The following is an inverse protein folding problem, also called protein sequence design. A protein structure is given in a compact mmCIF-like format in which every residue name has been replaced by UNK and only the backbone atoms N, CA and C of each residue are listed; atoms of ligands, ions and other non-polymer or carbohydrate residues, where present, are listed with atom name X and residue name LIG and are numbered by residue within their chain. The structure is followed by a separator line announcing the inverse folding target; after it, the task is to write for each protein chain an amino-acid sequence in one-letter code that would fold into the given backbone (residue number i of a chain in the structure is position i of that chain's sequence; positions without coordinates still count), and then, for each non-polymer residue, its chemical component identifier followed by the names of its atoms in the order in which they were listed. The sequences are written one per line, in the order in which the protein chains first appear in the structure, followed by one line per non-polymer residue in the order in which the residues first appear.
data_IF_064493364864
#
_entry.id   IF_064493364864
#
_cell.length_a   1.000
_cell.length_b   1.000
_cell.length_c   1.000
_cell.angle_alpha   90.00
_cell.angle_beta   90.00
_cell.angle_gamma   90.00
#
_symmetry.space_group_name_H-M   'P 1'
#
loop_
_entity.id
_entity.type
_entity.pdbx_description
1 polymer ?
#
# COMPACT_ATOMS: atom_id res chain seq x y z
N UNK A 1 -4.15 -19.88 -0.66
CA UNK A 1 -5.94 -20.16 0.18
C UNK A 1 -6.97 -19.11 -0.50
N UNK A 2 -7.05 -18.00 -0.25
CA UNK A 2 -8.03 -16.96 -0.87
C UNK A 2 -7.57 -16.92 -2.49
N UNK A 3 -6.11 -16.69 -2.40
CA UNK A 3 -6.25 -16.39 -4.51
C UNK A 3 -6.73 -17.74 -5.16
N UNK A 4 -6.57 -18.93 -4.42
CA UNK A 4 -6.59 -20.12 -5.03
C UNK A 4 -8.37 -20.35 -5.22
N UNK A 5 -9.41 -20.21 -3.75
CA UNK A 5 -10.56 -20.02 -3.69
C UNK A 5 -11.18 -19.07 -4.97
N UNK A 6 -10.54 -17.42 -5.23
CA UNK A 6 -10.56 -16.98 -6.50
C UNK A 6 -10.79 -17.25 -7.52
N UNK A 7 -9.75 -17.76 -8.28
CA UNK A 7 -9.30 -18.61 -9.33
C UNK A 7 -10.28 -19.46 -9.58
N UNK A 8 -10.36 -20.95 -8.55
CA UNK A 8 -11.62 -21.51 -8.83
C UNK A 8 -12.80 -20.97 -9.17
N UNK A 9 -13.35 -20.13 -8.09
CA UNK A 9 -14.88 -19.62 -8.79
C UNK A 9 -14.91 -18.61 -9.75
N UNK A 10 -13.60 -18.32 -10.17
CA UNK A 10 -13.52 -17.14 -11.03
C UNK A 10 -13.39 -18.34 -12.99
N UNK A 11 -12.96 -19.11 -12.77
CA UNK A 11 -12.78 -20.58 -13.86
C UNK A 11 -14.44 -20.89 -13.92
N UNK A 12 -15.28 -20.90 -13.37
CA UNK A 12 -16.53 -21.22 -12.57
C UNK A 12 -17.89 -20.16 -13.54
N UNK A 13 -17.15 -19.27 -12.83
CA UNK A 13 -18.26 -17.83 -13.30
C UNK A 13 -18.35 -16.66 -14.36
N UNK A 14 -16.75 -16.88 -14.79
CA UNK A 14 -16.22 -16.06 -16.10
C UNK A 14 -16.14 -17.07 -17.11
N UNK A 15 -16.76 -16.29 -18.40
CA UNK A 15 -17.10 -16.88 -19.83
C UNK A 15 -15.27 -17.18 -20.09
N UNK A 16 -14.57 -18.37 -20.63
CA UNK A 16 -13.58 -17.71 -21.01
C UNK A 16 -12.22 -16.99 -20.09
N UNK A 17 -12.19 -17.58 -19.40
CA UNK A 17 -11.36 -17.41 -18.16
C UNK A 17 -10.03 -17.50 -18.34
N UNK A 18 -9.27 -16.70 -18.66
CA UNK A 18 -7.66 -17.14 -18.98
C UNK A 18 -6.57 -16.57 -17.94
N UNK A 19 -7.18 -17.10 -17.02
CA UNK A 19 -6.11 -16.12 -15.37
C UNK A 19 -5.51 -17.94 -15.13
N UNK A 20 -4.19 -17.13 -14.79
CA UNK A 20 -3.10 -18.04 -14.47
C UNK A 20 -3.31 -18.76 -13.13
N UNK A 21 -3.64 -20.29 -12.74
CA UNK A 21 -3.18 -20.79 -11.58
C UNK A 21 -2.45 -20.73 -10.74
N UNK A 22 -2.76 -20.60 -9.28
CA UNK A 22 -1.89 -19.41 -8.62
C UNK A 22 -1.23 -20.99 -8.28
N UNK A 23 0.04 -20.48 -8.84
CA UNK A 23 1.56 -21.17 -8.28
C UNK A 23 1.44 -21.94 -6.70
N UNK A 24 1.62 -23.07 -6.45
CA UNK A 24 1.76 -23.68 -5.39
C UNK A 24 2.99 -24.40 -5.29
N UNK A 25 3.78 -23.62 -4.28
CA UNK A 25 5.50 -23.86 -4.23
C UNK A 25 5.40 -25.01 -3.55
N UNK A 26 5.78 -26.11 -3.89
CA UNK A 26 6.34 -27.56 -3.37
C UNK A 26 7.38 -26.97 -2.18
N UNK A 27 8.39 -25.77 -2.44
CA UNK A 27 9.19 -26.14 -1.80
C UNK A 27 8.75 -25.67 -0.18
N UNK A 28 7.74 -25.41 -0.39
CA UNK A 28 7.06 -24.56 1.27
C UNK A 28 6.24 -25.92 1.85
N UNK A 29 6.57 -27.34 1.34
CA UNK A 29 6.48 -28.36 2.02
C UNK A 29 7.39 -28.73 2.80
N UNK A 30 8.42 -28.26 3.03
CA UNK A 30 9.57 -28.17 3.88
C UNK A 30 9.80 -27.34 4.93
N UNK A 31 8.94 -26.42 5.08
CA UNK A 31 9.06 -25.23 6.22
C UNK A 31 7.74 -25.63 7.41
N UNK A 32 7.38 -24.78 7.80
CA UNK A 32 6.62 -24.71 9.41
C UNK A 32 5.35 -25.74 9.26
N UNK A 33 5.07 -26.55 10.02
CA UNK A 33 3.81 -27.33 10.09
C UNK A 33 2.76 -26.99 9.49
N UNK A 34 2.61 -24.91 10.04
CA UNK A 34 1.39 -24.25 10.19
C UNK A 34 1.09 -24.50 8.21
N UNK A 35 2.38 -24.14 7.71
CA UNK A 35 2.77 -23.91 6.47
C UNK A 35 2.15 -25.02 5.25
N UNK A 36 3.00 -26.13 5.91
CA UNK A 36 2.98 -27.58 5.30
C UNK A 36 1.30 -27.99 5.36
N UNK A 37 0.69 -27.72 6.59
CA UNK A 37 -0.99 -28.23 6.85
C UNK A 37 -1.91 -27.45 5.47
N UNK A 38 -1.66 -25.77 5.72
CA UNK A 38 -1.75 -25.01 4.64
C UNK A 38 -1.92 -25.53 3.24
N UNK A 39 -0.64 -25.66 2.67
CA UNK A 39 -0.10 -26.00 1.16
C UNK A 39 -0.84 -27.13 0.91
N UNK A 40 -1.27 -28.34 1.96
CA UNK A 40 -1.91 -29.51 1.60
C UNK A 40 -3.51 -29.24 1.46
N UNK A 41 -4.00 -28.50 1.98
CA UNK A 41 -4.98 -27.96 1.88
C UNK A 41 -5.66 -27.33 0.53
N UNK A 42 -4.25 -26.59 0.22
CA UNK A 42 -4.54 -25.59 -1.31
C UNK A 42 -4.30 -26.29 -2.15
N UNK A 43 -3.41 -28.11 -2.09
CA UNK A 43 -2.79 -29.17 -3.08
C UNK A 43 -4.65 -29.35 -3.38
N UNK A 44 -5.46 -30.05 -2.44
CA UNK A 44 -6.20 -30.77 -2.21
C UNK A 44 -7.31 -30.00 -2.73
N UNK A 45 -7.84 -28.81 -2.67
CA UNK A 45 -8.77 -27.89 -3.12
C UNK A 45 -8.32 -27.96 -4.72
N UNK A 46 -7.29 -27.60 -5.30
CA UNK A 46 -6.87 -27.74 -6.53
C UNK A 46 -7.03 -28.71 -7.17
N UNK A 47 -6.85 -30.05 -6.93
CA UNK A 47 -7.44 -31.27 -7.02
C UNK A 47 -8.49 -31.66 -7.86
N UNK A 48 -9.71 -30.83 -6.29
CA UNK A 48 -10.87 -30.87 -6.46
C UNK A 48 -11.49 -30.26 -7.78
N UNK A 49 -11.00 -28.80 -7.70
CA UNK A 49 -11.43 -27.74 -8.81
C UNK A 49 -10.90 -28.77 -10.51
N UNK A 50 -9.76 -29.92 -10.43
CA UNK A 50 -9.37 -30.18 -11.94
C UNK A 50 -10.26 -31.39 -11.95
N UNK A 51 -11.49 -32.01 -11.32
CA UNK A 51 -12.53 -33.08 -11.19
C UNK A 51 -13.71 -32.40 -12.27
N UNK A 52 -14.15 -31.50 -12.39
CA UNK A 52 -15.11 -31.01 -12.47
C UNK A 52 -15.03 -30.05 -14.18
N UNK A 53 -15.22 -30.45 -15.51
CA UNK A 53 -15.05 -29.45 -16.85
C UNK A 53 -15.80 -28.09 -16.30
N UNK A 54 -14.84 -27.66 -16.80
CA UNK A 54 -14.78 -26.13 -16.15
C UNK A 54 -15.55 -25.21 -17.48
N UNK A 55 -15.26 -26.30 -19.04
CA UNK A 55 -15.64 -25.60 -20.54
C UNK A 55 -17.20 -25.70 -20.02
N UNK A 56 -18.11 -26.95 -19.67
CA UNK A 56 -19.53 -26.88 -19.50
C UNK A 56 -20.52 -25.76 -18.92
N UNK A 57 -20.73 -24.83 -19.97
CA UNK A 57 -21.43 -23.86 -19.81
C UNK A 57 -23.34 -24.24 -19.86
N UNK A 58 -24.36 -24.08 -19.21
CA UNK A 58 -24.22 -22.70 -18.04
C UNK A 58 -23.72 -23.37 -16.76
N UNK A 59 -23.82 -22.70 -15.58
CA UNK A 59 -23.27 -23.15 -14.19
C UNK A 59 -24.16 -24.37 -13.67
N UNK A 60 -23.89 -25.43 -13.78
CA UNK A 60 -24.48 -26.62 -13.00
C UNK A 60 -24.53 -27.15 -11.89
N UNK A 61 -24.88 -27.57 -11.05
CA UNK A 61 -24.92 -28.26 -9.94
C UNK A 61 -23.84 -28.34 -9.38
N UNK A 62 -23.39 -29.57 -10.60
CA UNK A 62 -21.96 -30.09 -9.85
C UNK A 62 -20.11 -28.75 -9.70
N UNK A 63 -20.43 -27.76 -10.41
CA UNK A 63 -19.89 -26.87 -10.32
C UNK A 63 -20.09 -26.04 -8.61
N UNK A 64 -21.33 -26.32 -8.00
CA UNK A 64 -21.73 -25.40 -6.73
C UNK A 64 -21.03 -26.66 -6.05
N UNK A 65 -21.44 -27.95 -6.05
CA UNK A 65 -21.32 -28.97 -5.45
C UNK A 65 -19.55 -28.92 -4.92
N UNK A 66 -18.77 -28.28 -5.95
CA UNK A 66 -17.40 -28.72 -6.05
C UNK A 66 -16.72 -27.59 -5.24
N UNK A 67 -17.66 -26.84 -5.25
CA UNK A 67 -16.54 -25.57 -4.56
C UNK A 67 -17.29 -25.56 -3.24
N UNK A 68 -18.18 -25.50 -2.59
CA UNK A 68 -19.00 -26.09 -1.50
C UNK A 68 -17.93 -26.71 -0.58
N UNK A 69 -17.44 -27.96 -1.76
CA UNK A 69 -16.94 -28.93 -0.82
C UNK A 69 -15.37 -28.44 -0.48
N UNK A 70 -14.74 -27.94 -1.36
CA UNK A 70 -13.50 -26.71 -1.35
C UNK A 70 -13.52 -26.16 -0.18
N UNK A 71 -14.79 -25.15 0.02
CA UNK A 71 -15.00 -24.18 1.02
C UNK A 71 -14.94 -24.97 2.62
N UNK A 72 -15.82 -26.34 2.67
CA UNK A 72 -16.07 -27.38 4.05
C UNK A 72 -14.08 -27.41 3.98
N UNK A 73 -13.55 -28.23 3.00
CA UNK A 73 -12.05 -28.95 3.39
C UNK A 73 -11.36 -27.70 3.71
N UNK A 74 -11.33 -26.34 2.86
CA UNK A 74 -10.32 -25.61 3.94
C UNK A 74 -11.32 -25.18 5.43
N UNK A 75 -12.39 -24.68 5.41
CA UNK A 75 -12.85 -24.75 6.97
C UNK A 75 -12.67 -25.39 8.00
N UNK A 76 -12.77 -26.89 7.76
CA UNK A 76 -12.30 -28.20 8.69
C UNK A 76 -10.45 -28.22 8.59
N UNK A 77 -9.65 -27.56 7.64
CA UNK A 77 -8.40 -27.67 8.37
C UNK A 77 -7.91 -26.87 9.35
N UNK A 78 -7.01 -27.30 9.91
CA UNK A 78 -6.40 -26.29 10.94
C UNK A 78 -5.64 -25.25 10.64
N UNK A 79 -6.26 -24.26 11.34
CA UNK A 79 -5.68 -23.12 11.14
C UNK A 79 -4.90 -22.60 13.05
N UNK A 80 -3.10 -22.87 12.01
CA UNK A 80 -2.59 -22.54 13.38
C UNK A 80 -2.16 -21.30 13.60
N UNK A 81 -2.79 -20.56 15.06
CA UNK A 81 -2.25 -19.26 14.87
C UNK A 81 -0.76 -18.40 15.23
N UNK A 82 -0.19 -18.05 14.57
CA UNK A 82 1.41 -17.93 14.83
C UNK A 82 1.69 -17.27 15.70
N UNK A 83 2.43 -17.47 16.55
CA UNK A 83 3.32 -16.93 18.16
C UNK A 83 3.43 -15.72 17.63
N UNK A 84 3.26 -14.50 16.99
CA UNK A 84 2.91 -13.51 17.06
C UNK A 84 1.79 -13.05 16.75
N UNK A 85 0.50 -13.40 16.83
CA UNK A 85 -0.59 -13.27 17.65
C UNK A 85 -0.86 -13.22 18.54
N UNK A 86 -0.12 -13.44 19.95
CA UNK A 86 -0.16 -13.86 20.88
C UNK A 86 1.24 -12.69 22.08
N UNK A 87 1.88 -12.56 21.08
CA UNK A 87 3.43 -11.89 21.93
C UNK A 87 3.89 -11.14 20.57
N UNK A 88 4.47 -9.93 21.17
CA UNK A 88 5.43 -9.20 20.01
C UNK A 88 6.96 -9.55 20.14
N UNK A 89 7.14 -10.12 18.89
CA UNK A 89 8.89 -10.29 18.94
C UNK A 89 9.67 -9.42 18.35
N UNK A 90 9.58 -8.78 18.21
CA UNK A 90 10.23 -7.55 17.01
C UNK A 90 9.03 -6.36 17.16
N UNK A 91 9.42 -5.22 17.32
CA UNK A 91 8.83 -3.76 17.13
C UNK A 91 10.09 -2.68 16.48
N UNK A 92 9.64 -2.09 15.47
CA UNK A 92 10.45 -1.45 15.31
C UNK A 92 9.51 -0.28 14.51
N UNK A 93 9.47 0.95 15.41
CA UNK A 93 8.33 2.08 14.78
C UNK A 93 9.57 3.01 14.05
N UNK A 94 8.88 4.10 13.16
CA UNK A 94 9.44 5.53 12.35
C UNK A 94 9.07 6.88 13.04
N UNK A 95 9.73 7.31 13.27
CA UNK A 95 9.21 8.86 14.11
C UNK A 95 9.80 10.13 13.03
N UNK A 96 8.80 10.87 12.17
CA UNK A 96 8.55 11.47 11.34
C UNK A 96 8.57 12.94 11.34
N UNK A 97 9.34 13.90 11.02
CA UNK A 97 9.58 15.39 11.59
C UNK A 97 9.65 15.61 9.72
N UNK A 98 8.41 16.62 9.66
CA UNK A 98 8.53 17.39 8.29
C UNK A 98 8.59 18.86 8.45
N UNK A 99 9.34 19.38 7.52
CA UNK A 99 9.61 20.76 7.24
C UNK A 99 9.36 21.45 5.97
N UNK A 100 8.31 22.41 5.79
CA UNK A 100 7.97 23.64 6.87
C UNK A 100 6.95 23.30 7.68
N UNK A 101 6.51 23.39 8.74
CA UNK A 101 5.33 23.47 9.49
C UNK A 101 4.71 24.66 9.67
N UNK A 102 3.64 24.82 9.27
CA UNK A 102 2.28 25.85 9.93
C UNK A 102 2.90 26.00 11.41
N UNK A 103 2.65 27.77 10.95
CA UNK A 103 3.32 28.77 12.18
C UNK A 103 1.83 28.05 13.54
N UNK A 104 0.60 27.98 12.87
CA UNK A 104 -0.55 27.74 14.45
C UNK A 104 -0.75 25.89 13.69
N UNK A 105 -1.48 25.40 14.28
CA UNK A 105 -2.07 23.99 13.70
C UNK A 105 -3.56 24.47 12.71
N UNK A 106 -3.87 23.77 11.37
CA UNK A 106 -4.38 24.37 11.26
C UNK A 106 -4.77 25.28 10.21
N UNK A 107 -3.05 25.91 10.27
CA UNK A 107 -2.77 27.04 9.24
C UNK A 107 -2.04 26.42 7.76
N UNK A 108 -2.67 27.13 6.75
CA UNK A 108 -1.85 26.67 4.96
C UNK A 108 -0.29 27.61 5.32
N UNK A 109 0.23 26.45 4.94
CA UNK A 109 1.46 26.88 4.17
C UNK A 109 1.60 27.63 2.68
N UNK A 110 1.61 28.84 2.55
CA UNK A 110 1.34 29.55 1.83
C UNK A 110 2.88 29.85 0.53
N UNK A 111 2.50 29.43 -0.68
CA UNK A 111 3.38 29.44 -1.53
C UNK A 111 3.44 29.96 -2.49
N UNK A 112 4.44 31.34 -3.25
CA UNK A 112 3.91 31.56 -4.27
C UNK A 112 3.45 30.97 -5.70
N UNK A 113 2.83 31.25 -6.69
CA UNK A 113 2.54 30.58 -8.07
C UNK A 113 4.10 30.85 -8.36
N UNK A 114 4.11 29.79 -9.35
CA UNK A 114 5.63 29.19 -10.07
C UNK A 114 6.09 29.23 -9.22
N UNK A 115 6.58 29.14 -8.14
CA UNK A 115 7.93 28.75 -7.04
C UNK A 115 6.88 27.09 -6.51
N UNK A 116 8.67 26.51 -6.24
CA UNK A 116 8.25 24.99 -5.68
C UNK A 116 8.83 25.12 -3.67
N UNK A 117 7.92 24.30 -3.54
CA UNK A 117 8.34 23.53 -2.20
C UNK A 117 9.22 22.86 -1.95
N UNK A 118 10.04 23.24 -1.02
CA UNK A 118 11.31 22.66 -0.47
C UNK A 118 10.26 22.04 0.59
N UNK A 119 10.31 20.92 1.04
CA UNK A 119 9.86 19.45 2.31
C UNK A 119 11.34 18.88 2.36
N UNK A 120 11.47 19.22 3.30
CA UNK A 120 12.93 18.03 4.22
C UNK A 120 11.90 17.84 4.96
N UNK A 121 12.27 16.32 4.98
CA UNK A 121 11.99 14.67 6.03
C UNK A 121 13.48 14.50 6.85
N UNK A 122 12.73 14.46 7.99
CA UNK A 122 13.60 13.85 8.74
C UNK A 122 13.10 12.54 9.62
N UNK A 123 13.44 11.86 9.83
CA UNK A 123 12.82 10.63 10.68
C UNK A 123 13.97 9.70 11.74
N UNK A 124 13.22 9.32 12.48
CA UNK A 124 14.78 8.33 13.50
C UNK A 124 13.18 7.21 13.79
N UNK A 125 14.22 5.63 13.38
CA UNK A 125 14.18 4.49 13.49
C UNK A 125 13.90 4.38 14.96
N UNK A 126 13.27 3.47 15.49
CA UNK A 126 13.14 2.63 17.00
C UNK A 126 13.00 1.89 17.00
N UNK A 127 13.98 0.85 17.44
CA UNK A 127 13.89 -0.23 17.93
C UNK A 127 13.25 -0.43 19.11
N UNK A 128 12.74 -1.97 19.45
CA UNK A 128 12.57 -2.58 20.46
C UNK A 128 13.67 -2.78 21.18
N UNK A 129 12.80 -3.94 22.56
CA UNK A 129 13.70 -4.85 22.80
C UNK A 129 15.27 -5.48 22.08
N UNK A 130 15.07 -6.37 21.04
CA UNK A 130 15.81 -7.02 20.20
C UNK A 130 15.93 -6.33 19.00
N UNK A 131 16.49 -5.84 18.42
CA UNK A 131 16.55 -5.12 17.05
C UNK A 131 16.76 -5.90 16.44
N UNK A 132 16.60 -6.34 14.60
CA UNK A 132 17.56 -7.33 14.08
C UNK A 132 17.19 -8.34 13.94
N UNK A 133 16.19 -8.93 15.28
CA UNK A 133 16.18 -10.59 15.04
C UNK A 133 15.71 -11.61 14.79
N UNK A 134 14.76 -10.89 13.28
CA UNK A 134 14.10 -11.59 12.29
C UNK A 134 14.47 -11.09 10.74
N UNK A 135 14.23 -9.35 10.65
CA UNK A 135 14.58 -8.76 9.94
C UNK A 135 15.36 -7.37 10.50
N UNK A 136 16.20 -6.78 9.48
CA UNK A 136 16.72 -5.61 9.68
C UNK A 136 16.25 -4.50 8.85
N UNK A 137 16.30 -3.31 9.32
CA UNK A 137 16.13 -2.00 7.95
C UNK A 137 17.45 -1.74 7.75
N UNK A 138 17.12 -1.61 5.88
CA UNK A 138 18.30 -1.23 5.00
C UNK A 138 18.27 -0.18 4.57
N UNK A 139 16.76 0.71 4.51
CA UNK A 139 16.98 1.21 3.52
C UNK A 139 15.10 2.49 4.44
N UNK A 140 14.93 3.63 4.20
CA UNK A 140 13.66 4.52 4.07
C UNK A 140 13.16 4.54 2.58
N UNK A 141 12.12 3.85 2.19
CA UNK A 141 11.12 4.79 0.81
C UNK A 141 10.77 5.58 1.31
N UNK A 142 10.94 7.07 0.87
CA UNK A 142 10.29 8.29 1.76
C UNK A 142 9.00 8.33 -0.21
N UNK A 143 7.97 8.49 0.47
CA UNK A 143 7.07 8.88 -0.50
C UNK A 143 6.13 10.48 -0.42
N UNK A 144 6.32 11.50 -1.20
CA UNK A 144 5.57 12.34 -1.21
C UNK A 144 4.35 11.94 -2.58
N UNK A 145 3.42 12.60 -1.68
CA UNK A 145 2.20 13.25 -2.89
C UNK A 145 1.73 13.99 -2.93
N UNK A 146 1.41 14.77 -3.66
CA UNK A 146 0.60 16.43 -3.93
C UNK A 146 -0.77 16.02 -4.20
N UNK A 147 -2.13 16.16 -3.76
CA UNK A 147 -3.36 16.39 -4.21
C UNK A 147 -4.22 17.66 -4.16
N UNK A 148 -4.74 18.18 -5.28
CA UNK A 148 -5.67 19.48 -5.69
C UNK A 148 -6.41 19.46 -4.94
N UNK A 149 -7.19 20.02 -3.70
CA UNK A 149 -8.31 19.24 -2.80
C UNK A 149 -9.19 20.53 -3.40
N UNK A 150 -9.23 22.37 -3.71
CA UNK A 150 -10.23 22.95 -3.65
C UNK A 150 -9.16 23.80 -5.14
N UNK A 151 -9.55 24.30 -6.14
CA UNK A 151 -9.68 25.44 -7.24
C UNK A 151 -10.02 26.87 -6.47
N UNK A 152 -9.29 27.57 -6.59
CA UNK A 152 -9.92 29.41 -6.01
C UNK A 152 -10.00 29.89 -7.08
N UNK A 153 -10.97 29.91 -7.99
CA UNK A 153 -11.41 31.16 -8.92
C UNK A 153 -11.76 32.44 -8.79
N UNK A 154 -11.56 33.31 -9.65
CA UNK A 154 -11.98 34.56 -9.10
C UNK A 154 -13.63 34.96 -9.06
N UNK A 155 -14.55 34.16 -9.16
CA UNK A 155 -15.78 33.93 -8.67
C UNK A 155 -16.24 33.28 -7.97
N UNK A 156 -15.68 32.85 -6.69
CA UNK A 156 -15.91 32.03 -5.82
C UNK A 156 -16.88 30.55 -5.82
N UNK A 157 -16.62 30.13 -7.21
CA UNK A 157 -17.36 28.98 -7.43
C UNK A 157 -16.50 27.66 -6.81
N UNK A 158 -16.98 26.56 -6.43
CA UNK A 158 -16.11 25.46 -6.27
C UNK A 158 -16.67 24.54 -7.15
N UNK A 159 -15.60 24.68 -8.59
CA UNK A 159 -16.07 23.59 -9.68
C UNK A 159 -15.87 22.28 -9.08
N UNK A 160 -16.69 21.05 -9.30
CA UNK A 160 -15.70 19.62 -9.05
C UNK A 160 -15.28 19.49 -9.46
N UNK A 161 -13.96 19.00 -9.11
CA UNK A 161 -12.57 18.20 -10.09
C UNK A 161 -13.14 16.93 -10.44
N UNK A 162 -12.23 16.37 -11.88
CA UNK A 162 -12.35 15.11 -11.56
C UNK A 162 -11.10 14.40 -11.29
N UNK A 163 -11.51 13.39 -10.78
CA UNK A 163 -9.91 12.67 -9.86
C UNK A 163 -8.80 12.40 -10.91
N UNK A 164 -7.41 13.00 -9.73
CA UNK A 164 -6.23 13.08 -11.05
C UNK A 164 -5.85 14.14 -10.99
N UNK A 165 -6.42 15.54 -11.39
CA UNK A 165 -5.69 16.36 -11.92
C UNK A 165 -5.20 17.26 -11.02
N UNK A 166 -4.36 17.56 -11.53
CA UNK A 166 -3.01 18.03 -10.11
C UNK A 166 -2.23 17.46 -8.87
N UNK A 167 -2.40 16.01 -9.23
CA UNK A 167 -1.31 14.92 -8.79
C UNK A 167 -0.24 14.69 -8.92
N UNK A 168 0.58 15.17 -8.38
CA UNK A 168 1.96 14.93 -8.16
C UNK A 168 2.43 14.11 -6.95
N UNK A 169 3.49 13.28 -7.50
CA UNK A 169 3.69 11.93 -6.93
C UNK A 169 5.32 11.57 -6.93
N UNK A 170 6.22 11.68 -5.71
CA UNK A 170 8.05 11.81 -5.65
C UNK A 170 7.93 10.44 -4.63
N UNK A 171 9.55 9.70 -4.98
CA UNK A 171 9.66 8.92 -4.30
C UNK A 171 10.89 9.05 -4.27
N UNK A 172 11.80 8.40 -3.08
CA UNK A 172 13.13 8.50 -2.93
C UNK A 172 13.96 7.25 -1.88
N UNK A 173 14.69 6.62 -2.15
CA UNK A 173 14.70 5.77 -1.13
C UNK A 173 15.96 6.14 -0.24
N UNK A 174 16.34 6.32 0.56
CA UNK A 174 17.33 6.65 1.56
C UNK A 174 17.74 5.31 2.92
N UNK A 175 19.33 5.69 2.74
CA UNK A 175 19.81 4.50 3.51
C UNK A 175 20.00 5.24 5.10
N UNK A 176 19.22 4.98 6.12
CA UNK A 176 19.71 5.81 7.62
C UNK A 176 20.93 5.45 7.87
N UNK A 177 21.70 6.46 8.35
CA UNK A 177 23.36 6.23 9.50
C UNK A 177 22.72 6.53 10.25
N UNK A 178 23.07 5.00 11.22
CA UNK A 178 21.91 4.46 12.67
C UNK A 178 20.83 4.33 12.27
N UNK A 179 20.32 4.98 13.25
CA UNK A 179 18.68 5.08 13.25
C UNK A 179 18.50 6.54 12.45
N UNK A 180 19.27 7.30 12.19
CA UNK A 180 18.67 8.72 11.54
C UNK A 180 18.65 8.72 10.34
N UNK A 181 17.52 8.96 9.25
CA UNK A 181 17.41 9.34 7.78
C UNK A 181 16.67 11.12 7.52
N UNK A 182 17.21 11.52 6.44
CA UNK A 182 16.99 12.93 6.00
C UNK A 182 16.45 12.46 4.77
N UNK A 183 15.93 12.96 3.71
CA UNK A 183 15.10 13.42 2.24
C UNK A 183 14.46 14.77 2.53
N UNK A 184 14.64 14.61 1.42
CA UNK A 184 14.35 16.41 0.80
C UNK A 184 13.31 16.31 -0.84
N UNK A 185 12.69 16.84 -0.66
CA UNK A 185 11.56 17.07 -2.16
C UNK A 185 11.51 18.38 -2.28
N UNK A 186 11.38 18.51 -3.96
CA UNK A 186 11.11 19.86 -4.20
C UNK A 186 9.52 19.75 -5.54
N UNK A 187 8.84 20.30 -4.57
CA UNK A 187 7.37 20.00 -5.13
C UNK A 187 6.70 20.90 -5.88
N UNK A 188 6.79 20.98 -6.76
CA UNK A 188 6.13 21.70 -8.17
C UNK A 188 4.47 21.73 -8.08
N UNK A 189 3.93 22.82 -7.33
CA UNK A 189 2.43 22.91 -7.52
C UNK A 189 1.82 23.74 -8.89
N UNK A 190 1.58 22.42 -9.60
CA UNK A 190 1.08 23.30 -11.16
C UNK A 190 -0.31 24.10 -11.14
N UNK A 191 -1.04 24.44 -10.35
CA UNK A 191 -1.97 25.45 -10.31
C UNK A 191 -2.05 26.04 -9.05
N UNK A 192 -3.09 26.82 -9.16
CA UNK A 192 -3.43 27.79 -7.80
C UNK A 192 -4.30 26.97 -7.33
N UNK A 193 -4.80 27.64 -5.64
CA UNK A 193 -5.36 26.37 -4.69
C UNK A 193 -4.83 25.68 -3.77
N UNK A 194 -5.74 24.94 -2.99
CA UNK A 194 -5.14 24.14 -1.82
C UNK A 194 -4.92 23.10 -2.35
N UNK A 195 -3.91 22.37 -2.34
CA UNK A 195 -2.99 21.03 -2.27
C UNK A 195 -3.31 20.37 -0.64
N UNK A 196 -3.00 19.19 -1.01
CA UNK A 196 -3.39 18.28 0.23
C UNK A 196 -1.82 17.34 0.36
N UNK A 197 -0.61 18.25 0.56
CA UNK A 197 1.19 17.39 0.79
C UNK A 197 0.70 16.43 1.38
N UNK A 198 0.96 14.84 1.27
CA UNK A 198 1.04 14.07 2.01
C UNK A 198 2.33 12.65 2.02
N UNK A 199 3.34 12.90 2.71
CA UNK A 199 4.30 12.25 3.41
C UNK A 199 4.19 10.74 3.86
N UNK A 200 4.47 9.87 3.22
CA UNK A 200 4.69 8.39 3.85
C UNK A 200 6.12 7.95 4.12
N UNK A 201 6.03 7.39 5.18
CA UNK A 201 7.78 6.34 4.91
C UNK A 201 7.13 4.72 4.94
N UNK A 202 7.99 4.24 4.25
CA UNK A 202 8.26 2.63 4.40
C UNK A 202 9.44 1.84 4.73
N UNK A 203 9.69 1.16 5.42
CA UNK A 203 11.07 0.14 5.52
C UNK A 203 11.06 -0.46 4.60
N UNK A 204 12.47 -0.50 3.98
CA UNK A 204 12.90 -1.56 3.24
C UNK A 204 13.82 -2.48 3.81
N UNK A 205 13.44 -3.72 3.96
CA UNK A 205 14.64 -4.85 4.38
C UNK A 205 15.67 -4.99 3.80
N UNK A 206 16.77 -5.90 4.31
CA UNK A 206 17.80 -6.30 3.41
C UNK A 206 17.45 -6.95 2.34
N UNK A 207 16.74 -7.63 2.22
CA UNK A 207 15.97 -8.76 1.13
C UNK A 207 15.34 -7.84 -0.60
N UNK A 208 15.27 -6.47 0.05
CA UNK A 208 14.78 -5.53 -1.39
C UNK A 208 13.47 -5.62 -0.63
N UNK A 209 12.37 -5.86 0.15
CA UNK A 209 11.04 -5.74 0.32
C UNK A 209 11.18 -4.75 1.06
N UNK A 210 9.47 -3.76 0.65
CA UNK A 210 9.60 -2.62 1.25
C UNK A 210 8.01 -2.53 1.82
N UNK A 211 8.06 -2.15 2.82
CA UNK A 211 7.04 -2.47 4.14
C UNK A 211 6.39 -0.92 4.30
N UNK A 212 4.94 -1.21 3.97
CA UNK A 212 4.22 0.15 3.88
C UNK A 212 3.49 0.44 5.57
N UNK A 213 4.66 0.14 6.49
CA UNK A 213 3.78 0.00 7.65
C UNK A 213 4.59 1.77 8.72
N UNK A 214 5.13 2.44 7.66
CA UNK A 214 5.46 3.48 8.43
C UNK A 214 4.49 4.86 8.59
N UNK A 215 4.77 5.59 9.57
CA UNK A 215 4.13 7.03 9.77
C UNK A 215 3.80 7.95 8.10
N UNK A 216 2.48 8.26 8.15
CA UNK A 216 1.71 9.16 7.05
C UNK A 216 1.69 10.61 8.18
N UNK A 217 2.34 11.27 7.20
CA UNK A 217 1.83 13.16 8.09
C UNK A 217 1.63 14.06 6.60
N UNK A 218 0.47 14.75 6.60
CA UNK A 218 -0.02 15.39 5.87
C UNK A 218 0.06 17.25 6.25
N UNK A 219 0.56 17.66 5.31
CA UNK A 219 0.61 19.45 5.02
C UNK A 219 -0.19 19.90 4.30
N UNK A 220 -0.82 20.96 4.75
CA UNK A 220 -2.19 21.68 3.60
C UNK A 220 -1.26 22.88 2.94
N UNK A 221 -1.14 23.05 2.04
CA UNK A 221 -0.47 23.89 1.07
C UNK A 221 -1.16 24.61 0.32
N UNK A 222 -1.27 26.27 0.21
CA UNK A 222 -2.50 27.10 -0.60
C UNK A 222 -1.14 27.98 -1.49
N UNK A 223 -1.53 27.86 -2.94
CA UNK A 223 -0.92 28.43 -3.94
C UNK A 223 -1.54 29.76 -4.51
N UNK A 224 -1.06 30.69 -4.33
CA UNK A 224 -1.78 31.94 -4.78
C UNK A 224 -1.59 32.04 -6.35
N UNK A 225 -3.12 32.51 -6.89
CA UNK A 225 -2.80 32.18 -8.54
C UNK A 225 -2.10 33.78 -8.43
N UNK A 226 -1.59 33.98 -10.00
CA UNK A 226 -1.08 35.33 -10.24
C UNK A 226 -2.26 35.68 -10.86
N UNK A 227 -2.25 37.12 -10.39
CA UNK A 227 -3.78 37.49 -11.23
C UNK A 227 -2.87 38.29 -12.55
N UNK A 228 -1.51 38.19 -12.88
CA UNK A 228 -0.74 38.60 -14.36
C UNK A 228 -1.83 37.92 -15.41
N UNK A 229 -2.94 36.64 -15.19
CA UNK A 229 -3.06 36.56 -16.65
C UNK A 229 -4.70 36.70 -17.23
N UNK A 230 -4.94 37.75 -16.67
CA UNK A 230 -6.57 38.49 -16.63
C UNK A 230 -6.30 39.84 -17.22
N UNK A 231 -5.43 39.35 -18.29
CA UNK A 231 -5.01 41.13 -18.94
C UNK A 231 -4.58 40.74 -20.02
N UNK A 232 -4.76 39.79 -21.03
CA UNK A 232 -4.66 39.84 -22.46
C UNK A 232 -5.85 39.42 -23.31
#
# INVERSE_FOLDING_TARGET
MCALMAHNIECVAVTNYQGDEPALDSSLQRSCLETQLMVQCCQRASAMARSVDKSIKPITHLHLECLMKQVEMILEGSFCLPRYFFQVLQSTSVKLAITPQPRVNGEYLSVQSGSQLSVKVEGVIQHGSQPDRFRSVSGVVLTLSSQLTSRLTIDNKNIPMKPGDGQVVLQQSVTPHRDFFTGQFLLALGCGGQHQVTVEAAVQDNSGNVWTTGPRSTLTVKTLEDASTSRA
#
